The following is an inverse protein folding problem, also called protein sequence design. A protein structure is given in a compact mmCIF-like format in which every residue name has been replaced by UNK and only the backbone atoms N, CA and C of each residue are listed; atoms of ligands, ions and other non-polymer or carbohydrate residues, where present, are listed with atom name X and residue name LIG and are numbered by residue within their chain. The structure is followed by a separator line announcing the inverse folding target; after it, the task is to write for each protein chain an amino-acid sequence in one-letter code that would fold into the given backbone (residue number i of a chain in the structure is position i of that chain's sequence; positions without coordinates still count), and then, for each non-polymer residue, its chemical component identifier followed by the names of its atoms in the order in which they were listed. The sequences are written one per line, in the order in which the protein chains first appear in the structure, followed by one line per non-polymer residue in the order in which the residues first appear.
data_IF_185473835471
#
_entry.id   IF_185473835471
#
_cell.length_a   1.000
_cell.length_b   1.000
_cell.length_c   1.000
_cell.angle_alpha   90.00
_cell.angle_beta   90.00
_cell.angle_gamma   90.00
#
_symmetry.space_group_name_H-M   'P 1'
#
loop_
_entity.id
_entity.type
_entity.pdbx_description
1 polymer ?
#
# COMPACT_ATOMS: atom_id res chain seq x y z
N UNK A 1 10.60 -7.53 19.16
CA UNK A 1 12.31 -7.46 18.46
C UNK A 1 12.82 -7.05 17.38
N UNK A 2 11.74 -6.77 16.15
CA UNK A 2 12.20 -6.03 14.90
C UNK A 2 12.37 -4.39 15.62
N UNK A 3 11.28 -3.83 15.98
CA UNK A 3 11.19 -2.74 16.61
C UNK A 3 12.10 -1.92 17.30
N UNK A 4 12.81 -2.82 18.15
CA UNK A 4 14.41 -2.39 18.83
C UNK A 4 15.62 -2.00 17.47
N UNK A 5 15.36 -2.72 16.66
CA UNK A 5 16.66 -2.71 15.92
C UNK A 5 16.66 -1.46 14.88
N UNK A 6 15.31 -1.43 14.31
CA UNK A 6 15.04 -0.10 13.91
C UNK A 6 15.14 1.25 13.96
N UNK A 7 14.95 1.38 15.63
CA UNK A 7 15.35 2.63 16.00
C UNK A 7 16.60 2.36 16.49
N UNK A 8 17.38 1.79 16.60
CA UNK A 8 18.90 2.22 17.11
C UNK A 8 19.69 2.25 16.14
N UNK A 9 19.31 1.59 15.06
CA UNK A 9 19.94 1.94 13.60
C UNK A 9 19.72 3.01 12.87
N UNK A 10 20.58 4.05 12.57
CA UNK A 10 20.32 5.30 12.09
C UNK A 10 19.99 5.13 10.84
N UNK A 11 19.44 4.21 10.11
CA UNK A 11 19.63 3.80 8.62
C UNK A 11 18.10 3.84 8.23
N UNK A 12 18.11 4.64 7.01
CA UNK A 12 16.95 4.64 6.12
C UNK A 12 16.69 3.36 5.42
N UNK A 13 15.66 3.05 5.87
CA UNK A 13 15.35 1.31 5.15
C UNK A 13 14.23 1.85 3.94
N UNK A 14 14.79 1.69 2.79
CA UNK A 14 14.11 2.02 1.50
C UNK A 14 13.17 1.06 1.25
N UNK A 15 13.59 0.14 1.61
CA UNK A 15 12.65 -1.73 1.10
C UNK A 15 12.59 -2.44 2.01
N UNK A 16 10.98 -2.97 1.79
CA UNK A 16 10.53 -4.15 3.04
C UNK A 16 9.77 -4.67 2.29
N UNK A 17 10.04 -6.29 2.26
CA UNK A 17 9.38 -7.41 1.72
C UNK A 17 9.23 -8.00 2.93
N UNK A 18 7.90 -8.53 3.22
CA UNK A 18 7.02 -9.45 4.49
C UNK A 18 6.41 -10.61 3.35
N UNK A 19 6.86 -11.72 3.91
CA UNK A 19 6.36 -12.76 2.61
C UNK A 19 6.51 -13.80 3.92
N UNK A 20 5.09 -14.43 4.02
CA UNK A 20 4.97 -15.77 4.41
C UNK A 20 5.21 -15.62 6.16
N UNK A 21 4.51 -13.92 6.65
CA UNK A 21 4.66 -13.49 8.18
C UNK A 21 3.55 -13.59 8.45
N UNK A 22 3.09 -14.51 9.75
CA UNK A 22 1.87 -14.71 9.94
C UNK A 22 1.56 -12.85 11.07
N UNK A 23 1.16 -11.75 10.42
CA UNK A 23 1.30 -10.57 11.06
C UNK A 23 -0.13 -9.97 10.98
N UNK A 24 -0.79 -8.77 11.99
CA UNK A 24 -1.74 -8.67 11.76
C UNK A 24 -1.54 -7.13 11.54
N UNK A 25 -2.82 -6.76 10.66
CA UNK A 25 -2.35 -5.04 9.30
C UNK A 25 -2.20 -4.29 10.77
N UNK A 26 -2.55 -4.09 12.13
CA UNK A 26 -2.47 -2.76 12.97
C UNK A 26 -1.19 -3.06 13.34
N UNK A 27 -0.28 -4.39 13.46
CA UNK A 27 1.20 -4.57 13.46
C UNK A 27 1.72 -3.92 12.58
N UNK A 28 1.59 -4.45 11.65
CA UNK A 28 2.25 -3.91 9.96
C UNK A 28 2.18 -2.11 9.34
N UNK A 29 0.99 -1.47 9.82
CA UNK A 29 0.49 0.01 9.83
C UNK A 29 1.73 0.28 11.18
N UNK A 30 1.56 -0.21 12.29
CA UNK A 30 2.35 0.42 13.04
C UNK A 30 4.13 0.25 12.82
N UNK A 31 4.52 -0.80 12.12
CA UNK A 31 5.78 -0.78 11.72
C UNK A 31 6.07 -0.19 10.46
N UNK A 32 5.08 0.15 9.55
CA UNK A 32 5.00 1.51 8.10
C UNK A 32 5.03 2.80 9.06
N UNK A 33 4.39 3.36 10.18
CA UNK A 33 4.43 4.63 10.80
C UNK A 33 5.97 4.93 10.86
N UNK A 34 7.04 3.85 11.43
CA UNK A 34 8.59 4.03 11.62
C UNK A 34 9.34 3.76 10.43
N UNK A 35 8.63 3.88 9.32
CA UNK A 35 9.21 3.76 8.12
C UNK A 35 9.32 4.54 6.98
N UNK A 36 9.35 5.84 7.17
CA UNK A 36 9.08 7.38 6.94
C UNK A 36 9.71 6.89 5.31
N UNK A 37 11.04 6.48 5.41
CA UNK A 37 11.67 6.48 4.29
C UNK A 37 11.24 5.68 3.18
N UNK A 38 10.55 4.17 3.08
CA UNK A 38 10.44 3.52 2.63
C UNK A 38 9.78 3.88 0.67
N UNK A 39 10.32 3.35 0.40
CA UNK A 39 9.99 3.79 -1.23
C UNK A 39 9.47 2.74 -1.87
N UNK A 40 9.83 1.11 -1.45
CA UNK A 40 9.58 -0.01 -1.94
C UNK A 40 9.04 -0.88 -0.80
N UNK A 41 7.43 -1.39 -0.92
CA UNK A 41 6.93 -2.39 -0.07
C UNK A 41 6.59 -3.40 -0.87
N UNK A 42 7.01 -4.96 -0.54
CA UNK A 42 6.20 -5.93 -0.62
C UNK A 42 5.34 -6.67 0.29
N UNK A 43 4.38 -7.05 0.35
CA UNK A 43 3.47 -7.64 1.30
C UNK A 43 3.31 -9.12 0.85
N UNK A 44 3.50 -10.32 1.32
CA UNK A 44 2.83 -11.73 0.74
C UNK A 44 2.53 -12.45 1.67
N UNK A 45 0.32 -12.36 1.78
CA UNK A 45 0.29 -12.82 2.87
C UNK A 45 -0.98 -14.41 2.46
N UNK A 46 -0.30 -14.87 1.03
CA UNK A 46 -0.60 -16.06 0.67
C UNK A 46 -0.88 -17.37 1.45
N UNK A 47 -0.51 -17.31 2.06
CA UNK A 47 0.44 -18.82 2.92
C UNK A 47 0.12 -18.43 4.58
N UNK A 48 -0.62 -17.53 4.99
CA UNK A 48 -0.63 -16.98 6.68
C UNK A 48 -1.83 -16.79 7.21
N UNK A 49 -2.01 -16.71 8.39
CA UNK A 49 -3.06 -16.35 8.98
C UNK A 49 -2.60 -16.13 10.68
N UNK A 50 -2.71 -15.06 11.14
CA UNK A 50 -3.22 -13.98 10.34
C UNK A 50 -2.35 -13.23 9.07
N UNK A 51 -3.99 -12.70 8.21
CA UNK A 51 -3.39 -11.82 6.81
C UNK A 51 -2.85 -10.55 7.34
N UNK A 52 -1.97 -9.51 7.22
CA UNK A 52 -1.79 -7.95 7.38
C UNK A 52 -2.88 -7.24 6.07
N UNK A 53 -2.66 -7.94 4.19
CA UNK A 53 -3.23 -7.26 3.91
C UNK A 53 -5.20 -7.51 3.45
N UNK A 54 -5.16 -5.97 3.90
CA UNK A 54 -6.73 -5.63 4.53
C UNK A 54 -7.02 -4.37 4.06
N UNK A 55 -7.94 -4.05 3.81
CA UNK A 55 -8.68 -2.95 4.09
C UNK A 55 -8.78 -1.73 4.64
N UNK A 56 -7.95 -1.79 5.83
CA UNK A 56 -7.29 -1.48 6.83
C UNK A 56 -6.29 -0.92 6.50
N UNK A 57 -5.21 -1.45 5.92
CA UNK A 57 -3.78 -0.91 5.43
C UNK A 57 -3.72 -0.45 4.16
N UNK A 58 -4.95 -1.25 3.29
CA UNK A 58 -5.08 0.19 1.78
C UNK A 58 -5.63 1.63 2.11
N UNK A 59 -6.52 1.64 3.20
CA UNK A 59 -6.87 3.09 3.55
C UNK A 59 -5.70 3.49 4.60
N UNK A 60 -5.08 2.71 5.07
CA UNK A 60 -3.75 3.70 5.83
C UNK A 60 -2.82 3.65 4.93
N UNK A 61 -2.62 3.70 3.84
CA UNK A 61 -1.62 3.67 2.70
C UNK A 61 -2.28 4.87 2.13
N UNK A 62 -3.34 5.50 1.99
CA UNK A 62 -4.39 6.48 1.10
C UNK A 62 -3.40 7.74 1.12
N UNK A 63 -3.22 8.63 0.11
CA UNK A 63 -2.25 9.64 0.15
C UNK A 63 -3.00 10.95 0.86
N UNK A 64 -4.27 10.75 0.92
CA UNK A 64 -5.18 11.74 1.66
C UNK A 64 -5.89 11.01 2.72
N UNK A 65 -5.69 11.73 4.50
CA UNK A 65 -6.29 10.92 5.17
C UNK A 65 -7.48 10.84 5.33
N UNK A 66 -8.40 9.73 5.42
CA UNK A 66 -9.81 9.79 5.74
C UNK A 66 -9.89 10.27 6.95
N UNK A 67 -10.85 10.89 7.06
CA UNK A 67 -11.58 11.53 8.37
C UNK A 67 -12.27 10.88 8.90
N UNK A 68 -12.25 9.69 8.81
CA UNK A 68 -13.60 9.07 9.90
C UNK A 68 -13.50 10.06 11.41
N UNK A 69 -14.90 10.10 11.85
CA UNK A 69 -15.16 10.64 13.24
C UNK A 69 -14.46 10.44 14.16
N UNK A 70 -12.82 9.64 14.42
CA UNK A 70 -12.54 9.76 15.67
C UNK A 70 -11.02 9.23 15.56
N UNK A 71 -10.45 9.23 14.16
CA UNK A 71 -9.02 8.64 14.42
C UNK A 71 -8.74 9.37 12.72
N UNK A 72 -7.45 10.24 12.83
CA UNK A 72 -6.56 10.99 11.50
C UNK A 72 -5.85 10.40 11.99
N UNK A 73 -5.85 9.48 10.62
CA UNK A 73 -4.35 8.72 9.80
C UNK A 73 -3.63 9.64 9.21
N UNK A 74 -2.22 9.51 9.79
CA UNK A 74 -1.37 10.26 9.09
C UNK A 74 -0.66 9.60 8.18
N UNK A 75 -0.40 10.49 7.17
CA UNK A 75 0.00 9.47 5.67
C UNK A 75 1.00 8.91 6.12
N UNK A 76 0.95 7.06 5.59
CA UNK A 76 1.96 6.43 5.92
C UNK A 76 2.98 6.52 4.72
N UNK A 77 4.25 5.69 5.13
CA UNK A 77 5.35 5.76 3.76
C UNK A 77 5.25 6.86 2.55
N UNK A 78 5.31 8.17 2.76
CA UNK A 78 5.06 9.62 2.06
C UNK A 78 6.11 9.34 0.49
N UNK A 79 7.16 8.62 0.89
CA UNK A 79 7.95 7.91 -0.34
C UNK A 79 7.87 6.69 -1.03
N UNK A 80 6.83 6.47 -0.71
CA UNK A 80 6.26 4.94 -1.52
C UNK A 80 6.52 5.21 -2.93
N UNK A 81 7.42 4.21 -3.61
CA UNK A 81 7.26 4.82 -4.92
C UNK A 81 6.41 3.45 -5.75
N UNK A 82 7.08 2.08 -4.92
CA UNK A 82 6.59 0.31 -5.34
C UNK A 82 5.77 -0.09 -4.30
N UNK A 83 5.03 -0.27 -4.70
CA UNK A 83 3.84 -1.69 -3.92
C UNK A 83 3.24 -3.05 -4.68
N UNK A 84 3.91 -3.79 -3.71
CA UNK A 84 3.42 -5.46 -4.41
C UNK A 84 2.85 -6.22 -3.37
N UNK A 85 1.58 -5.96 -3.46
CA UNK A 85 0.53 -7.05 -2.33
C UNK A 85 0.05 -8.20 -3.17
N UNK A 86 0.45 -9.63 -2.41
CA UNK A 86 -0.56 -10.70 -2.93
C UNK A 86 -1.25 -11.18 -1.51
N UNK A 87 -2.14 -11.37 -1.72
CA UNK A 87 -3.12 -12.06 -1.31
C UNK A 87 -4.23 -13.12 -1.30
N UNK A 88 -4.35 -14.21 -0.32
CA UNK A 88 -5.27 -14.90 -0.18
C UNK A 88 -6.97 -14.98 0.27
N UNK A 89 -7.44 -13.52 0.27
CA UNK A 89 -8.77 -13.25 0.63
C UNK A 89 -9.30 -13.69 -0.25
N UNK A 90 -10.15 -14.69 0.15
CA UNK A 90 -11.21 -15.32 -0.42
C UNK A 90 -12.56 -14.31 -0.29
N UNK A 91 -12.93 -13.93 0.76
CA UNK A 91 -13.83 -12.53 0.90
C UNK A 91 -13.97 -11.67 0.23
N UNK A 92 -14.58 -10.95 -0.74
CA UNK A 92 -14.66 -9.14 -0.97
C UNK A 92 -14.65 -8.72 0.63
N UNK A 93 -15.61 -8.82 1.47
CA UNK A 93 -15.35 -8.34 2.88
C UNK A 93 -13.91 -7.61 3.11
N UNK A 94 -12.70 -8.71 3.14
CA UNK A 94 -11.54 -8.82 3.78
C UNK A 94 -10.94 -7.37 3.15
N UNK A 95 -10.74 -7.70 1.64
CA UNK A 95 -10.22 -6.53 1.26
C UNK A 95 -11.02 -5.57 -0.40
N UNK A 96 -11.39 -4.47 -0.43
CA UNK A 96 -12.29 -3.82 -0.77
C UNK A 96 -11.53 -3.23 -2.40
N UNK A 97 -11.58 -3.68 -3.42
CA UNK A 97 -10.99 -3.68 -4.28
C UNK A 97 -11.36 -2.02 -4.89
N UNK A 98 -12.41 -1.49 -4.87
CA UNK A 98 -12.54 -0.05 -4.76
C UNK A 98 -11.61 0.88 -3.95
N UNK A 99 -11.58 0.91 -2.38
CA UNK A 99 -10.78 1.36 -2.01
C UNK A 99 -9.09 1.31 -2.27
N UNK A 100 -8.68 -0.24 -2.63
CA UNK A 100 -7.78 -0.11 -3.70
C UNK A 100 -6.99 0.60 -4.19
N UNK A 101 -7.87 0.64 -5.61
CA UNK A 101 -8.03 1.85 -6.57
C UNK A 101 -8.08 3.04 -6.53
N UNK A 102 -8.91 3.38 -5.14
CA UNK A 102 -8.93 4.79 -5.01
C UNK A 102 -7.42 5.48 -4.11
N UNK A 103 -6.81 4.48 -3.58
CA UNK A 103 -5.65 4.61 -3.18
C UNK A 103 -4.47 4.85 -3.80
N UNK A 104 -4.32 3.76 -4.86
CA UNK A 104 -4.05 3.91 -6.09
C UNK A 104 -3.32 5.30 -6.85
N UNK A 105 -4.75 5.65 -7.00
CA UNK A 105 -5.12 6.87 -7.64
C UNK A 105 -4.72 7.96 -6.88
N UNK A 106 -4.99 8.03 -5.52
CA UNK A 106 -4.47 9.65 -5.16
C UNK A 106 -3.25 9.36 -4.57
N UNK A 107 -2.37 8.47 -4.82
CA UNK A 107 -0.65 8.22 -4.43
C UNK A 107 -0.13 8.94 -6.60
N UNK A 108 -0.94 8.76 -7.06
CA UNK A 108 -0.36 8.74 -8.75
C UNK A 108 -0.63 10.55 -9.05
N UNK A 109 -1.55 10.92 -8.94
CA UNK A 109 -2.10 12.71 -9.06
C UNK A 109 -1.78 13.25 -7.81
N UNK A 110 -0.67 13.42 -7.37
CA UNK A 110 0.13 14.25 -6.45
C UNK A 110 -0.18 15.80 -7.23
N UNK A 111 -1.12 15.93 -7.97
CA UNK A 111 -0.82 17.86 -8.80
C UNK A 111 -1.27 19.00 -7.61
N UNK A 112 -1.16 18.76 -6.16
CA UNK A 112 -1.64 20.02 -5.47
C UNK A 112 -0.59 20.38 -4.57
N UNK A 113 0.02 19.31 -4.13
CA UNK A 113 0.99 19.51 -2.78
C UNK A 113 2.28 19.87 -3.40
N UNK A 114 2.76 20.63 -4.20
CA UNK A 114 4.20 20.36 -4.95
C UNK A 114 4.14 22.16 -3.97
N UNK A 115 3.77 22.32 -2.91
CA UNK A 115 3.99 23.49 -2.36
C UNK A 115 5.52 23.88 -2.35
N UNK A 116 5.98 24.52 -2.95
CA UNK A 116 7.79 25.04 -3.25
C UNK A 116 8.11 25.87 -1.82
N UNK A 117 7.75 25.06 -0.65
CA UNK A 117 8.56 26.02 0.48
C UNK A 117 8.48 24.67 1.40
N UNK A 118 8.22 23.23 1.13
CA UNK A 118 8.47 22.17 2.21
C UNK A 118 9.76 21.78 1.83
N UNK A 119 10.84 22.20 2.13
CA UNK A 119 12.21 21.70 2.63
C UNK A 119 12.58 20.64 3.49
N UNK A 120 11.26 19.45 3.87
CA UNK A 120 11.32 18.52 4.74
C UNK A 120 9.88 17.43 4.00
N UNK A 121 10.62 16.70 3.22
CA UNK A 121 10.14 15.44 2.67
C UNK A 121 8.71 15.20 1.81
N UNK A 122 8.44 15.95 0.68
CA UNK A 122 7.61 15.92 -0.48
C UNK A 122 6.60 14.41 -0.68
N UNK A 123 5.36 14.32 -0.79
CA UNK A 123 5.38 12.83 -1.02
C UNK A 123 5.47 12.37 -2.72
N UNK A 124 6.41 11.40 -2.53
CA UNK A 124 6.71 10.74 -3.93
C UNK A 124 5.21 9.85 -4.38
N UNK A 125 5.15 10.13 -6.05
CA UNK A 125 3.90 9.30 -6.22
C UNK A 125 4.14 7.85 -6.62
N UNK A 126 3.44 7.34 -7.07
CA UNK A 126 3.54 5.55 -6.55
C UNK A 126 4.27 5.43 -8.24
N UNK A 127 4.84 4.56 -8.19
CA UNK A 127 5.32 4.72 -9.98
C UNK A 127 5.13 2.90 -10.36
N UNK A 128 4.85 1.91 -9.35
CA UNK A 128 4.27 0.87 -9.59
C UNK A 128 3.63 0.12 -8.95
N UNK A 129 2.77 -0.37 -9.17
CA UNK A 129 1.81 -1.16 -7.94
C UNK A 129 1.27 -2.50 -9.32
N UNK A 130 1.64 -3.73 -7.72
CA UNK A 130 1.24 -5.08 -8.31
C UNK A 130 0.41 -5.89 -7.35
N UNK A 131 -0.71 -6.14 -7.98
CA UNK A 131 -1.38 -6.82 -7.09
C UNK A 131 -1.90 -8.54 -7.33
N UNK A 132 -1.78 -9.28 -6.49
CA UNK A 132 -2.00 -10.49 -6.81
C UNK A 132 -3.11 -11.40 -5.65
N UNK A 133 -3.95 -12.00 -6.43
CA UNK A 133 -4.87 -12.75 -5.96
C UNK A 133 -4.72 -13.82 -5.94
N UNK A 134 -4.70 -14.70 -4.86
CA UNK A 134 -4.23 -16.27 -5.07
C UNK A 134 -5.79 -17.35 -5.55
N UNK A 135 -6.72 -16.77 -4.54
CA UNK A 135 -8.20 -17.82 -4.21
C UNK A 135 -9.01 -16.72 -5.45
N UNK A 136 -9.04 -15.59 -6.14
CA UNK A 136 -10.47 -14.95 -6.60
C UNK A 136 -9.75 -14.61 -7.54
N UNK A 137 -10.77 -14.79 -8.68
CA UNK A 137 -11.24 -13.97 -10.12
C UNK A 137 -11.04 -12.64 -9.66
N UNK A 138 -10.54 -12.02 -10.68
CA UNK A 138 -10.11 -10.40 -10.80
C UNK A 138 -11.84 -9.54 -11.44
N UNK A 139 -11.77 -8.34 -11.18
CA UNK A 139 -12.89 -7.92 -11.75
C UNK A 139 -12.71 -6.77 -12.36
N UNK A 140 -12.42 -6.72 -13.37
CA UNK A 140 -11.74 -6.18 -14.93
C UNK A 140 -12.31 -4.92 -14.43
N UNK A 141 -13.53 -4.58 -14.36
CA UNK A 141 -14.59 -3.60 -14.44
C UNK A 141 -13.97 -2.08 -13.40
N UNK A 142 -13.92 -2.69 -12.18
CA UNK A 142 -13.39 -1.99 -10.98
C UNK A 142 -11.94 -2.09 -11.12
N UNK A 143 -11.17 -2.37 -11.62
CA UNK A 143 -9.50 -2.42 -11.62
C UNK A 143 -9.85 -1.07 -13.42
N UNK A 144 -9.82 -1.05 -13.98
CA UNK A 144 -10.27 -0.45 -15.17
C UNK A 144 -9.70 1.39 -15.07
N UNK A 145 -10.03 1.62 -14.23
CA UNK A 145 -9.11 3.08 -13.89
C UNK A 145 -7.58 3.24 -13.71
N UNK A 146 -7.24 1.86 -13.08
CA UNK A 146 -6.06 1.67 -12.89
C UNK A 146 -4.96 1.59 -14.79
N UNK A 147 -5.94 1.25 -15.64
CA UNK A 147 -5.46 0.91 -16.75
C UNK A 147 -4.77 2.48 -17.70
N UNK A 148 -5.78 3.55 -17.27
CA UNK A 148 -5.41 5.26 -17.49
C UNK A 148 -4.33 4.91 -16.81
N UNK A 149 -3.82 4.83 -15.63
CA UNK A 149 -2.23 4.96 -14.87
C UNK A 149 -1.45 4.56 -15.84
N UNK A 150 -1.52 3.08 -16.18
CA UNK A 150 -0.91 2.76 -16.91
C UNK A 150 -0.09 3.14 -18.46
N UNK A 151 -1.54 3.46 -19.05
CA UNK A 151 -1.21 4.78 -20.24
C UNK A 151 -0.30 6.03 -19.59
N UNK A 152 -0.40 6.61 -19.10
CA UNK A 152 -0.10 7.41 -18.37
C UNK A 152 1.35 6.80 -17.39
N UNK A 153 2.00 6.05 -18.15
CA UNK A 153 3.29 5.42 -17.03
C UNK A 153 3.58 4.90 -15.95
N UNK A 154 2.30 4.67 -15.34
CA UNK A 154 2.45 3.74 -13.77
C UNK A 154 2.57 2.33 -14.56
N UNK A 155 3.63 1.71 -13.96
CA UNK A 155 3.35 0.07 -13.61
C UNK A 155 2.60 -0.35 -13.38
N UNK A 156 1.38 -0.97 -14.11
CA UNK A 156 0.55 -1.83 -13.06
C UNK A 156 0.14 -3.15 -13.38
N UNK A 157 -0.28 -4.33 -12.76
CA UNK A 157 -0.14 -5.50 -12.81
C UNK A 157 -1.28 -5.83 -11.70
N UNK A 158 -2.41 -6.43 -12.34
CA UNK A 158 -3.18 -7.18 -11.38
C UNK A 158 -3.74 -8.19 -12.23
N UNK A 159 -3.57 -9.51 -10.98
CA UNK A 159 -3.37 -10.69 -11.30
C UNK A 159 -4.44 -11.81 -10.48
N UNK A 160 -5.40 -12.35 -11.19
CA UNK A 160 -6.27 -13.42 -10.13
C UNK A 160 -6.16 -14.34 -10.67
N UNK A 161 -6.90 -15.54 -9.89
CA UNK A 161 -6.90 -16.59 -10.78
C UNK A 161 -7.52 -16.28 -11.82
N UNK A 162 -6.72 -17.60 -13.28
CA UNK A 162 -7.28 -17.68 -14.26
C UNK A 162 -8.55 -18.21 -14.31
N UNK A 163 -9.18 -17.88 -14.70
CA UNK A 163 -11.06 -18.72 -15.32
C UNK A 163 -10.50 -19.95 -15.94
#
# INVERSE_FOLDING_TARGET
MVNGFISRSSFQLTTLSIKFIPLLDSDLIDLLRRLPSLHHLTVDDSNTSPRPVTSLLVQSLHAIPHTSSVTVFSVLVKRLQTLSLTTSAEAQEAFNDRDFVDMVSSRWFLDGYRSASDSNGGMACLRSVVMRFTNRVVDEEVYRPLKYLEEEGMRVVVIGQNS
#
